data_IF_606188786567
#
_entry.id   IF_606188786567
#
_cell.length_a   1.000
_cell.length_b   1.000
_cell.length_c   1.000
_cell.angle_alpha   90.00
_cell.angle_beta   90.00
_cell.angle_gamma   90.00
#
_symmetry.space_group_name_H-M   'P 1'
#
loop_
_entity.id
_entity.type
_entity.pdbx_description
1 polymer ?
#
# COMPACT_ATOMS: atom_id res chain seq x y z
N UNK A 1 -3.21 -5.07 -4.21
CA UNK A 1 -3.31 -4.69 -5.22
C UNK A 1 -4.83 -4.75 -5.54
N UNK A 2 -5.67 -5.82 -5.06
CA UNK A 2 -7.02 -5.84 -5.78
C UNK A 2 -7.73 -4.52 -5.69
N UNK A 3 -7.73 -4.54 -3.95
CA UNK A 3 -8.07 -3.46 -3.24
C UNK A 3 -7.83 -1.74 -3.84
N UNK A 4 -7.17 -2.12 -4.11
CA UNK A 4 -6.53 -0.63 -4.46
C UNK A 4 -7.27 -0.26 -5.98
N UNK A 5 -7.54 -1.13 -7.20
CA UNK A 5 -7.89 -0.94 -7.94
C UNK A 5 -9.83 -0.69 -8.12
N UNK A 6 -10.15 -1.20 -7.26
CA UNK A 6 -11.29 -1.21 -6.68
C UNK A 6 -11.60 0.12 -6.13
N UNK A 7 -10.57 0.51 -5.32
CA UNK A 7 -10.90 2.19 -4.71
C UNK A 7 -11.06 3.40 -6.10
N UNK A 8 -9.55 3.24 -6.83
CA UNK A 8 -10.20 3.92 -7.89
C UNK A 8 -10.72 3.76 -9.08
N UNK A 9 -11.90 2.65 -9.06
CA UNK A 9 -13.06 2.76 -9.81
C UNK A 9 -14.23 3.00 -9.08
N UNK A 10 -14.35 3.38 -7.56
CA UNK A 10 -15.07 4.30 -7.17
C UNK A 10 -14.28 5.66 -6.68
N UNK A 11 -13.89 6.29 -7.29
CA UNK A 11 -13.02 7.43 -7.62
C UNK A 11 -12.01 8.08 -6.57
N UNK A 12 -11.88 7.31 -5.95
CA UNK A 12 -10.58 7.03 -4.65
C UNK A 12 -10.08 6.66 -4.97
N UNK A 13 -8.67 7.42 -4.28
CA UNK A 13 -7.34 7.44 -4.02
C UNK A 13 -6.51 6.38 -2.75
N UNK A 14 -5.29 5.51 -3.32
CA UNK A 14 -4.93 5.02 -2.10
C UNK A 14 -3.59 5.43 -2.38
N UNK A 15 -2.53 5.17 -0.86
CA UNK A 15 -1.33 5.05 -1.03
C UNK A 15 -0.88 4.28 0.15
N UNK A 16 -0.11 3.18 0.11
CA UNK A 16 0.68 2.14 0.85
C UNK A 16 1.59 2.76 1.53
N UNK A 17 1.72 2.40 2.85
CA UNK A 17 2.85 2.65 3.70
C UNK A 17 3.10 0.91 4.05
N UNK A 18 4.14 0.55 4.47
CA UNK A 18 5.07 -0.40 5.38
C UNK A 18 5.68 0.03 6.75
N UNK A 19 5.84 1.52 6.77
CA UNK A 19 6.41 1.71 8.15
C UNK A 19 5.35 1.80 9.33
N UNK A 20 5.17 1.03 10.12
CA UNK A 20 4.53 1.34 11.36
C UNK A 20 5.18 1.52 13.07
N UNK A 21 4.59 1.17 13.59
CA UNK A 21 4.92 1.42 14.99
C UNK A 21 4.27 0.01 15.45
N UNK A 22 5.06 -1.41 15.86
CA UNK A 22 4.48 -2.41 16.80
C UNK A 22 3.72 -2.13 17.98
N UNK A 23 4.64 -1.08 19.04
CA UNK A 23 3.90 -0.68 20.15
C UNK A 23 2.58 -0.23 20.05
N UNK A 24 2.27 0.46 19.10
CA UNK A 24 0.97 1.67 19.01
C UNK A 24 -0.28 0.78 18.33
N UNK A 25 0.19 -0.48 17.46
CA UNK A 25 -0.80 -1.07 16.79
C UNK A 25 -1.18 -2.09 17.82
N UNK A 26 -0.39 -2.58 19.32
CA UNK A 26 -0.78 -3.55 20.24
C UNK A 26 -1.86 -2.78 21.05
N UNK A 27 -1.11 -1.30 21.50
CA UNK A 27 -1.85 -0.52 22.36
C UNK A 27 -3.21 -0.31 22.22
N UNK A 28 -3.39 0.43 20.25
CA UNK A 28 -4.28 0.89 20.66
C UNK A 28 -5.42 0.24 19.20
N UNK A 29 -5.16 -0.93 19.29
CA UNK A 29 -5.86 -1.56 18.11
C UNK A 29 -6.16 -3.10 18.71
N UNK A 30 -5.29 -3.11 19.98
CA UNK A 30 -5.20 -4.60 20.67
C UNK A 30 -5.17 -5.86 19.90
N UNK A 31 -4.12 -5.88 18.65
CA UNK A 31 -3.45 -6.37 17.90
C UNK A 31 -2.16 -7.70 18.34
N UNK A 32 -2.99 -8.98 18.68
CA UNK A 32 -1.89 -10.27 18.61
C UNK A 32 -1.02 -9.83 18.04
N UNK A 33 0.72 -9.84 17.50
CA UNK A 33 1.00 -9.91 16.94
C UNK A 33 2.32 -10.83 16.62
N UNK A 34 1.94 -11.99 17.96
CA UNK A 34 2.36 -13.28 17.61
C UNK A 34 1.62 -13.94 16.75
N UNK A 35 0.31 -13.81 16.38
CA UNK A 35 -0.96 -14.45 15.63
C UNK A 35 -0.74 -13.39 14.63
N UNK A 36 -0.64 -12.47 14.34
CA UNK A 36 -1.05 -11.83 13.32
C UNK A 36 0.07 -10.46 12.76
N UNK A 37 0.79 -10.66 11.81
CA UNK A 37 1.69 -10.34 11.20
C UNK A 37 1.26 -9.09 10.53
N UNK A 38 1.57 -7.39 10.75
CA UNK A 38 0.93 -6.69 9.66
C UNK A 38 1.88 -6.27 8.42
N UNK A 39 0.48 -6.34 7.69
CA UNK A 39 1.94 -6.36 5.99
C UNK A 39 1.92 -4.67 5.88
N UNK A 40 1.13 -4.16 5.84
CA UNK A 40 0.86 -3.04 5.02
C UNK A 40 0.07 -2.05 5.47
N UNK A 41 0.18 -0.76 5.90
CA UNK A 41 -1.32 0.55 6.07
C UNK A 41 -1.60 1.02 4.74
N UNK A 42 -3.12 0.67 4.41
CA UNK A 42 -3.67 1.21 3.11
C UNK A 42 -4.76 2.28 3.51
N UNK A 43 -3.92 3.51 2.95
CA UNK A 43 -4.66 5.29 3.05
C UNK A 43 -5.54 5.13 1.78
N UNK A 44 -7.08 5.33 2.46
CA UNK A 44 -8.11 5.20 1.09
C UNK A 44 -8.43 6.55 1.58
N UNK A 45 -8.71 7.49 0.63
CA UNK A 45 -9.65 8.92 0.70
C UNK A 45 -9.37 9.65 -1.11
N UNK A 46 -10.41 10.68 -0.95
CA UNK A 46 -10.73 11.62 -2.51
C UNK A 46 -9.23 12.62 -2.43
N UNK A 47 -8.30 12.73 -3.26
CA UNK A 47 -7.27 12.87 -3.32
C UNK A 47 -7.51 14.68 -3.17
N UNK A 48 -6.71 15.35 -3.18
CA UNK A 48 -6.54 16.80 -3.36
C UNK A 48 -5.43 17.64 -4.27
N UNK A 49 -5.00 16.87 -5.32
CA UNK A 49 -4.03 16.86 -6.13
C UNK A 49 -3.55 16.08 -7.18
N UNK A 50 -2.68 16.27 -8.04
CA UNK A 50 -2.47 14.77 -8.75
C UNK A 50 -0.84 14.34 -7.91
N UNK A 51 -1.02 12.89 -8.37
CA UNK A 51 0.11 12.10 -7.57
C UNK A 51 1.28 12.94 -8.37
N UNK A 52 2.75 12.07 -7.51
CA UNK A 52 3.71 12.67 -7.71
C UNK A 52 4.48 11.75 -9.52
N UNK A 53 4.59 11.69 -10.10
CA UNK A 53 5.40 10.98 -11.72
C UNK A 53 5.98 10.50 -11.20
N UNK A 54 6.04 8.99 -11.16
CA UNK A 54 6.75 8.16 -10.80
C UNK A 54 6.99 7.21 -12.87
N UNK A 55 8.53 6.99 -12.85
CA UNK A 55 9.03 6.25 -14.06
C UNK A 55 9.26 4.72 -13.81
N UNK A 56 9.24 3.48 -14.77
CA UNK A 56 9.35 2.04 -14.64
C UNK A 56 10.40 2.31 -15.24
N UNK A 57 11.09 0.79 -14.89
CA UNK A 57 12.36 0.52 -15.76
C UNK A 57 11.44 -0.12 -17.05
N UNK A 58 12.79 -0.47 -18.34
CA UNK A 58 11.80 -0.56 -19.38
C UNK A 58 11.54 -2.55 -18.80
N UNK A 59 10.77 -3.19 -19.52
CA UNK A 59 10.75 -4.89 -19.17
C UNK A 59 12.07 -5.65 -19.71
N UNK A 60 12.52 -5.30 -20.48
CA UNK A 60 14.03 -5.82 -20.99
C UNK A 60 14.69 -5.60 -19.45
N UNK A 61 15.27 -4.86 -18.59
CA UNK A 61 15.69 -4.53 -17.68
C UNK A 61 15.55 -6.36 -16.54
N UNK A 62 14.29 -6.66 -16.48
CA UNK A 62 14.14 -7.67 -15.81
C UNK A 62 13.57 -8.88 -16.53
N UNK A 63 13.29 -8.94 -17.54
CA UNK A 63 12.92 -10.21 -18.49
C UNK A 63 14.11 -10.95 -19.13
N UNK A 64 14.73 -11.92 -18.78
CA UNK A 64 15.64 -12.99 -19.43
C UNK A 64 14.88 -13.76 -19.58
N UNK A 65 15.27 -14.18 -21.32
CA UNK A 65 14.99 -15.16 -21.76
C UNK A 65 15.23 -16.35 -22.15
N UNK A 66 15.35 -17.75 -22.23
CA UNK A 66 16.50 -19.14 -21.31
C UNK A 66 15.65 -19.56 -22.81
#
# INVERSE_FOLDING_TARGET
MMLQCICRAHGLDTSVMDAWDPELLTDLFGIDLERYIPEVVLIIGKSTGPATERYRYTGDHFIIWG
#
